data_IF_744358391126
#
_entry.id   IF_744358391126
#
_cell.length_a   1.000
_cell.length_b   1.000
_cell.length_c   1.000
_cell.angle_alpha   90.00
_cell.angle_beta   90.00
_cell.angle_gamma   90.00
#
_symmetry.space_group_name_H-M   'P 1'
#
loop_
_entity.id
_entity.type
_entity.pdbx_description
1 polymer ?
#
# COMPACT_ATOMS: atom_id res chain seq x y z
N UNK A 1 -0.43 -10.44 -67.19
CA UNK A 1 -1.15 -11.56 -66.77
C UNK A 1 -0.59 -12.59 -67.31
N UNK A 2 0.27 -13.68 -66.37
CA UNK A 2 0.88 -15.30 -66.22
C UNK A 2 2.06 -15.54 -66.15
N UNK A 3 2.10 -16.17 -64.62
CA UNK A 3 1.94 -17.51 -64.36
C UNK A 3 3.30 -18.36 -64.88
N UNK A 4 3.97 -18.42 -63.58
CA UNK A 4 4.61 -19.91 -63.54
C UNK A 4 4.67 -20.38 -62.20
N UNK A 5 4.69 -21.83 -62.24
CA UNK A 5 4.48 -22.71 -60.82
C UNK A 5 5.23 -22.79 -59.81
N UNK A 6 4.66 -23.03 -58.71
CA UNK A 6 5.14 -23.67 -57.77
C UNK A 6 4.52 -24.99 -57.44
N UNK A 7 4.56 -26.36 -57.46
CA UNK A 7 3.60 -27.32 -56.90
C UNK A 7 3.22 -27.44 -55.48
N UNK A 8 1.84 -27.59 -55.18
CA UNK A 8 1.29 -27.68 -53.93
C UNK A 8 2.15 -29.39 -53.57
N UNK A 9 2.43 -29.15 -52.80
CA UNK A 9 3.00 -30.64 -51.97
C UNK A 9 2.35 -30.04 -50.18
N UNK A 10 0.90 -30.84 -50.21
CA UNK A 10 0.36 -30.77 -48.95
C UNK A 10 1.11 -31.47 -47.82
N UNK A 11 1.93 -30.42 -46.87
CA UNK A 11 2.54 -30.61 -46.18
C UNK A 11 2.38 -29.46 -44.71
N UNK A 12 1.27 -29.64 -44.38
CA UNK A 12 0.94 -28.43 -42.74
C UNK A 12 1.19 -27.30 -42.98
N UNK A 13 1.64 -26.21 -44.18
CA UNK A 13 1.60 -25.13 -44.09
C UNK A 13 0.88 -24.26 -43.99
N UNK A 14 -0.51 -24.47 -42.83
CA UNK A 14 -1.40 -23.30 -42.40
C UNK A 14 -1.20 -22.52 -41.04
N UNK A 15 0.23 -23.61 -40.37
CA UNK A 15 0.02 -23.13 -38.97
C UNK A 15 1.14 -22.14 -38.71
N UNK A 16 1.05 -20.97 -37.91
CA UNK A 16 2.23 -20.26 -37.65
C UNK A 16 2.46 -20.71 -36.28
N UNK A 17 4.27 -21.16 -35.78
CA UNK A 17 4.35 -21.14 -34.50
C UNK A 17 4.49 -19.70 -33.77
N UNK A 18 3.92 -19.97 -32.61
CA UNK A 18 4.01 -18.71 -31.92
C UNK A 18 5.79 -18.81 -31.15
N UNK A 19 6.25 -17.30 -31.83
CA UNK A 19 7.52 -17.46 -31.04
C UNK A 19 8.17 -17.33 -29.64
N UNK A 20 8.73 -18.10 -28.74
CA UNK A 20 8.61 -17.95 -27.31
C UNK A 20 9.63 -16.71 -26.88
N UNK A 21 8.41 -15.93 -26.42
CA UNK A 21 9.23 -14.39 -26.15
C UNK A 21 9.95 -14.62 -24.60
N UNK A 22 10.03 -15.81 -24.27
CA UNK A 22 11.04 -15.74 -22.75
C UNK A 22 11.80 -17.00 -22.58
N UNK A 23 12.96 -16.60 -22.75
CA UNK A 23 14.06 -17.90 -22.61
C UNK A 23 14.29 -18.22 -21.10
N UNK A 24 14.38 -19.09 -20.89
CA UNK A 24 14.70 -19.37 -19.06
C UNK A 24 15.18 -20.51 -19.16
N UNK A 25 16.87 -21.30 -19.19
CA UNK A 25 17.56 -22.41 -18.89
C UNK A 25 19.32 -22.00 -17.93
N UNK A 26 19.12 -23.04 -17.29
CA UNK A 26 20.03 -22.95 -16.31
C UNK A 26 19.50 -24.03 -14.63
N UNK A 27 19.00 -24.77 -15.17
CA UNK A 27 18.22 -26.01 -14.24
C UNK A 27 17.17 -24.87 -13.15
N UNK A 28 16.24 -24.90 -13.12
CA UNK A 28 15.86 -24.25 -14.64
C UNK A 28 15.59 -25.39 -15.43
N UNK A 29 14.87 -26.52 -14.93
CA UNK A 29 15.33 -28.03 -16.13
C UNK A 29 14.43 -28.45 -16.78
N UNK A 30 13.34 -27.61 -16.87
CA UNK A 30 12.05 -27.85 -17.34
C UNK A 30 10.93 -26.89 -17.41
N UNK A 31 11.56 -25.76 -16.46
CA UNK A 31 10.75 -24.33 -16.60
C UNK A 31 10.28 -24.02 -17.02
N UNK A 32 9.69 -23.54 -18.13
CA UNK A 32 9.34 -22.99 -19.14
C UNK A 32 8.72 -21.29 -18.60
N UNK A 33 9.54 -20.71 -18.74
CA UNK A 33 9.58 -19.00 -18.62
C UNK A 33 8.71 -18.21 -19.21
N UNK A 34 7.25 -17.93 -18.90
CA UNK A 34 5.86 -17.06 -19.77
C UNK A 34 6.08 -15.94 -19.39
N UNK A 35 6.04 -15.09 -20.39
CA UNK A 35 6.19 -13.83 -20.07
C UNK A 35 4.53 -13.35 -19.42
N UNK A 36 4.70 -12.54 -18.62
CA UNK A 36 3.35 -12.20 -17.84
C UNK A 36 3.69 -10.46 -18.00
N UNK A 37 1.83 -10.07 -18.44
CA UNK A 37 1.68 -8.70 -17.74
C UNK A 37 1.77 -7.66 -16.21
N UNK A 38 2.41 -7.03 -15.90
CA UNK A 38 2.73 -6.85 -14.41
C UNK A 38 2.92 -5.44 -14.16
N UNK A 39 3.13 -4.68 -13.34
CA UNK A 39 3.46 -3.25 -13.21
C UNK A 39 4.54 -3.32 -12.15
N UNK A 40 5.67 -3.15 -12.63
CA UNK A 40 7.21 -3.05 -11.80
C UNK A 40 6.63 -1.41 -11.17
N UNK A 41 7.21 -1.90 -10.12
CA UNK A 41 7.40 -0.52 -9.05
C UNK A 41 8.89 0.00 -9.50
N UNK A 42 8.53 1.19 -9.69
CA UNK A 42 9.99 2.25 -10.20
C UNK A 42 11.12 2.97 -8.86
N UNK A 43 9.72 3.24 -8.68
CA UNK A 43 10.11 3.96 -7.51
C UNK A 43 8.85 4.22 -6.11
N UNK A 44 9.22 3.96 -4.84
CA UNK A 44 7.86 3.66 -3.49
C UNK A 44 8.74 4.88 -2.47
N UNK A 45 7.57 5.36 -1.61
CA UNK A 45 8.29 6.01 -0.07
C UNK A 45 6.88 5.75 0.37
N UNK A 46 7.45 5.02 1.71
CA UNK A 46 6.33 5.08 2.63
C UNK A 46 6.41 5.51 4.03
N UNK A 47 5.65 6.40 4.46
CA UNK A 47 5.32 7.55 5.74
C UNK A 47 4.23 6.95 6.91
N UNK A 48 4.58 7.47 8.16
CA UNK A 48 3.30 7.22 9.35
C UNK A 48 3.01 8.42 9.51
N UNK A 49 1.68 8.82 9.35
CA UNK A 49 0.93 10.01 9.92
C UNK A 49 0.12 9.73 11.44
N UNK A 50 0.65 10.93 12.49
CA UNK A 50 -0.06 10.46 13.63
C UNK A 50 -0.95 11.74 13.73
N UNK A 51 -1.99 11.42 14.65
CA UNK A 51 -3.58 11.90 15.02
C UNK A 51 -3.62 11.82 16.47
N UNK A 52 -4.19 12.77 16.93
CA UNK A 52 -4.74 12.62 18.40
C UNK A 52 -6.46 12.51 18.51
N UNK A 53 -7.06 11.74 19.12
CA UNK A 53 -7.92 12.16 19.97
C UNK A 53 -8.46 12.76 20.83
N UNK A 54 -9.34 13.42 21.46
CA UNK A 54 -9.32 13.03 23.01
C UNK A 54 -10.70 13.44 23.50
N UNK A 55 -11.36 12.02 23.83
CA UNK A 55 -12.91 12.11 24.45
C UNK A 55 -13.05 12.34 25.70
N UNK A 56 -14.31 12.56 26.08
CA UNK A 56 -14.44 12.90 27.47
C UNK A 56 -15.55 12.69 28.31
N UNK A 57 -16.01 12.17 29.01
CA UNK A 57 -17.29 11.48 29.20
C UNK A 57 -18.01 10.17 28.32
N UNK A 58 -17.17 10.03 28.11
CA UNK A 58 -17.93 8.18 26.82
C UNK A 58 -18.62 7.27 27.60
N UNK A 59 -20.11 7.39 27.14
CA UNK A 59 -20.64 6.56 27.89
C UNK A 59 -20.41 4.97 27.46
N UNK A 60 -20.13 3.84 27.84
CA UNK A 60 -20.10 2.68 27.79
C UNK A 60 -21.38 1.81 27.93
N UNK A 61 -21.67 0.83 27.42
CA UNK A 61 -22.58 -0.45 27.30
C UNK A 61 -21.69 -1.87 27.18
N UNK A 62 -22.50 -2.92 27.58
CA UNK A 62 -23.74 -2.48 28.81
C UNK A 62 -23.60 -2.31 30.42
N UNK A 63 -24.37 -1.51 31.01
CA UNK A 63 -24.11 -1.17 32.33
C UNK A 63 -23.61 -2.64 33.24
N UNK A 64 -22.94 -2.14 34.17
CA UNK A 64 -22.73 -2.82 35.14
C UNK A 64 -23.71 -3.78 36.06
N UNK A 65 -24.15 -4.82 36.60
CA UNK A 65 -24.93 -5.61 37.35
C UNK A 65 -24.87 -4.87 38.54
N UNK A 66 -26.00 -4.65 39.45
CA UNK A 66 -26.46 -4.26 40.65
C UNK A 66 -26.02 -5.01 41.54
N UNK A 67 -24.73 -4.87 42.39
CA UNK A 67 -23.67 -5.43 43.26
C UNK A 67 -22.68 -5.98 42.46
N UNK A 68 -21.99 -5.30 41.69
CA UNK A 68 -20.99 -5.57 41.04
C UNK A 68 -20.31 -3.78 41.08
N UNK A 69 -18.87 -3.98 41.28
CA UNK A 69 -17.57 -2.90 41.52
C UNK A 69 -16.59 -3.58 40.45
N UNK A 70 -16.16 -2.38 39.60
CA UNK A 70 -15.26 -2.16 39.42
C UNK A 70 -13.91 -2.56 39.91
N UNK A 71 -13.06 -3.57 40.22
CA UNK A 71 -11.66 -3.76 39.93
C UNK A 71 -10.64 -2.94 39.54
N UNK A 72 -10.53 -3.42 38.43
CA UNK A 72 -9.93 -3.27 37.31
C UNK A 72 -10.18 -3.17 36.06
N UNK A 73 -9.04 -2.60 35.29
CA UNK A 73 -8.95 -2.77 33.86
C UNK A 73 -8.37 -3.34 33.30
N UNK A 74 -9.10 -4.31 32.42
CA UNK A 74 -7.63 -5.47 31.91
C UNK A 74 -7.39 -5.17 30.44
N UNK A 75 -7.57 -4.63 29.59
CA UNK A 75 -7.60 -4.49 28.35
C UNK A 75 -8.40 -2.80 27.64
N UNK A 76 -7.65 -2.29 27.28
CA UNK A 76 -8.67 -1.47 25.85
C UNK A 76 -8.29 -1.02 24.68
N UNK A 77 -8.99 -1.95 23.88
CA UNK A 77 -9.12 -2.41 22.20
C UNK A 77 -10.14 -1.45 21.41
N UNK A 78 -9.70 -1.34 20.25
CA UNK A 78 -10.69 -0.44 19.25
C UNK A 78 -10.36 -1.07 18.01
N UNK A 79 -11.63 -0.93 17.37
CA UNK A 79 -12.05 -1.61 16.05
C UNK A 79 -12.70 -0.57 15.11
N UNK A 80 -12.46 -0.34 13.74
CA UNK A 80 -12.70 0.10 12.66
C UNK A 80 -14.22 -0.05 12.72
N UNK A 81 -15.05 1.45 12.66
CA UNK A 81 -16.45 0.55 11.93
C UNK A 81 -16.49 0.73 10.20
N UNK A 82 -17.40 -0.59 9.83
CA UNK A 82 -17.30 -0.62 8.59
C UNK A 82 -18.88 -1.69 8.72
N UNK A 83 -20.00 -0.94 8.16
CA UNK A 83 -21.26 -2.05 7.94
C UNK A 83 -21.22 -2.57 6.27
N UNK A 84 -21.31 -3.72 6.38
CA UNK A 84 -21.22 -4.16 4.88
C UNK A 84 -22.17 -4.58 4.32
N UNK A 85 -23.62 -4.22 4.64
CA UNK A 85 -25.12 -4.06 4.38
C UNK A 85 -24.88 -2.66 3.34
N UNK A 86 -24.23 -1.51 4.26
CA UNK A 86 -24.36 -0.35 3.78
C UNK A 86 -23.16 0.32 3.40
N UNK A 87 -22.39 0.05 2.76
CA UNK A 87 -21.01 0.80 2.12
C UNK A 87 -21.28 2.32 2.14
N UNK A 88 -21.89 2.86 2.04
CA UNK A 88 -22.13 5.11 2.35
C UNK A 88 -22.87 5.01 3.28
N UNK A 89 -22.93 4.21 4.78
CA UNK A 89 -22.49 4.90 5.35
C UNK A 89 -21.81 5.90 6.05
N UNK A 90 -22.34 6.84 6.70
CA UNK A 90 -21.29 7.89 7.37
C UNK A 90 -20.44 7.33 8.71
N UNK A 91 -20.64 6.64 8.85
CA UNK A 91 -20.01 6.11 10.52
C UNK A 91 -19.32 4.91 9.81
N UNK A 92 -19.36 5.00 8.53
CA UNK A 92 -18.40 4.00 8.34
C UNK A 92 -17.10 4.47 8.09
N UNK A 93 -15.90 4.12 8.60
CA UNK A 93 -14.84 4.60 8.52
C UNK A 93 -13.80 5.35 7.18
N UNK A 94 -13.62 5.98 7.06
CA UNK A 94 -13.64 6.41 5.35
C UNK A 94 -11.78 7.03 5.83
N UNK A 95 -10.79 6.60 4.63
CA UNK A 95 -9.95 7.34 4.55
C UNK A 95 -9.86 7.51 3.26
N UNK A 96 -9.83 9.70 3.02
CA UNK A 96 -9.40 9.68 1.14
C UNK A 96 -8.25 10.59 1.05
N UNK A 97 -7.95 10.32 0.07
CA UNK A 97 -6.61 10.55 -0.14
C UNK A 97 -6.30 11.80 -1.04
N UNK A 98 -5.88 12.95 -1.10
CA UNK A 98 -5.46 13.81 -2.03
C UNK A 98 -4.30 14.13 -1.99
N UNK A 99 -3.68 14.25 -3.35
CA UNK A 99 -2.51 14.62 -3.51
C UNK A 99 -1.87 15.44 -5.07
N UNK A 100 -1.10 16.06 -4.44
CA UNK A 100 -0.99 17.11 -5.57
C UNK A 100 0.73 17.11 -5.73
N UNK A 101 1.32 17.38 -6.44
CA UNK A 101 2.43 17.17 -7.54
C UNK A 101 2.77 18.27 -8.13
N UNK A 102 4.81 18.19 -7.60
CA UNK A 102 5.17 19.42 -8.49
C UNK A 102 6.25 18.81 -8.99
N UNK A 103 6.72 19.52 -10.50
CA UNK A 103 7.39 19.02 -11.12
C UNK A 103 7.05 17.91 -12.02
N UNK A 104 5.84 17.43 -12.13
CA UNK A 104 5.31 16.96 -13.03
C UNK A 104 4.18 17.08 -12.71
N UNK A 105 3.09 16.63 -13.87
CA UNK A 105 1.59 17.19 -13.65
C UNK A 105 0.35 15.63 -13.56
N UNK A 106 -0.43 15.27 -13.32
CA UNK A 106 -1.25 14.55 -13.76
C UNK A 106 -1.95 14.63 -15.28
N UNK A 107 -2.02 13.95 -16.05
CA UNK A 107 -2.41 13.56 -17.30
C UNK A 107 -4.09 14.06 -16.95
N UNK A 108 -4.56 15.03 -17.30
CA UNK A 108 -5.78 15.80 -17.46
C UNK A 108 -6.52 15.22 -18.77
N UNK A 109 -7.96 14.71 -19.00
CA UNK A 109 -8.81 15.24 -19.77
C UNK A 109 -9.96 15.94 -19.60
N UNK A 110 -11.06 16.03 -20.79
CA UNK A 110 -11.92 17.14 -20.28
C UNK A 110 -13.22 16.73 -19.34
N UNK A 111 -13.02 15.51 -18.70
CA UNK A 111 -13.65 14.71 -17.29
C UNK A 111 -13.14 14.46 -15.92
N UNK A 112 -11.71 15.25 -16.08
CA UNK A 112 -10.47 15.16 -14.90
C UNK A 112 -9.22 14.72 -15.13
N UNK A 113 -8.80 14.16 -14.37
CA UNK A 113 -7.69 13.26 -14.42
C UNK A 113 -8.01 12.17 -14.75
N UNK A 114 -7.14 11.50 -15.76
CA UNK A 114 -7.00 10.32 -16.28
C UNK A 114 -6.47 9.15 -15.01
N UNK A 115 -7.29 8.20 -15.28
CA UNK A 115 -7.54 7.28 -14.09
C UNK A 115 -7.29 5.98 -14.78
N UNK A 116 -6.83 4.36 -14.40
CA UNK A 116 -6.05 3.85 -15.00
C UNK A 116 -6.95 2.77 -13.85
N UNK A 117 -7.25 1.22 -14.27
CA UNK A 117 -7.26 0.56 -13.26
C UNK A 117 -5.97 -0.52 -12.64
N UNK A 118 -6.13 0.00 -11.53
CA UNK A 118 -5.35 -0.65 -10.46
C UNK A 118 -5.01 -1.66 -10.02
N UNK A 119 -4.57 -2.05 -9.26
CA UNK A 119 -4.68 -4.33 -8.89
C UNK A 119 -5.66 -4.18 -7.78
N UNK A 120 -6.53 -2.95 -7.32
CA UNK A 120 -7.93 -3.01 -6.73
C UNK A 120 -9.00 -3.49 -7.82
N UNK A 121 -8.56 -3.77 -8.83
CA UNK A 121 -9.99 -3.59 -10.10
C UNK A 121 -10.71 -2.30 -10.25
N UNK A 122 -10.11 -1.29 -9.84
CA UNK A 122 -10.90 -0.13 -9.99
C UNK A 122 -10.26 1.33 -10.27
N UNK A 123 -10.62 2.14 -11.01
CA UNK A 123 -9.89 3.35 -11.70
C UNK A 123 -9.07 4.19 -10.07
N UNK A 124 -7.70 3.56 -10.11
CA UNK A 124 -7.14 4.20 -9.22
C UNK A 124 -5.86 4.35 -8.80
N UNK A 125 -4.84 4.56 -10.45
CA UNK A 125 -3.45 5.08 -10.97
C UNK A 125 -4.29 5.78 -11.53
N UNK A 126 -3.41 6.86 -11.38
CA UNK A 126 -3.80 8.44 -12.38
C UNK A 126 -2.13 8.48 -13.05
N UNK A 127 -2.73 8.60 -14.08
CA UNK A 127 -1.15 8.80 -15.06
C UNK A 127 -0.32 10.44 -14.83
N UNK A 128 1.12 9.79 -14.72
CA UNK A 128 2.00 10.88 -14.68
C UNK A 128 2.62 11.27 -16.08
N UNK A 129 3.20 12.83 -16.40
CA UNK A 129 3.54 13.25 -17.33
C UNK A 129 4.57 14.29 -16.81
N UNK A 130 5.97 14.46 -16.78
CA UNK A 130 6.80 15.36 -16.67
C UNK A 130 7.82 15.17 -18.36
N UNK A 131 8.50 16.31 -18.56
CA UNK A 131 9.82 16.00 -19.62
C UNK A 131 10.85 16.10 -18.33
N UNK A 132 11.07 14.48 -19.31
CA UNK A 132 12.46 13.83 -18.83
C UNK A 132 13.84 13.96 -19.64
N UNK A 133 13.57 14.86 -20.13
CA UNK A 133 14.82 14.73 -21.05
C UNK A 133 16.41 15.03 -20.64
N UNK A 134 16.51 15.79 -19.65
CA UNK A 134 17.53 16.52 -19.13
C UNK A 134 17.86 14.95 -18.10
N UNK A 135 17.10 14.37 -17.60
CA UNK A 135 17.36 13.44 -16.66
C UNK A 135 18.19 12.09 -17.63
N UNK A 136 17.25 11.38 -18.78
CA UNK A 136 17.30 10.59 -19.82
C UNK A 136 18.83 10.64 -20.07
N UNK A 137 19.17 11.91 -20.93
CA UNK A 137 20.76 12.12 -21.03
C UNK A 137 21.82 11.40 -20.13
N UNK A 138 21.53 11.64 -18.87
CA UNK A 138 22.39 11.23 -17.71
C UNK A 138 22.11 9.40 -17.82
N UNK A 139 20.98 8.95 -17.59
CA UNK A 139 20.41 7.58 -17.57
C UNK A 139 19.90 7.65 -16.18
N UNK A 140 19.41 8.83 -15.66
CA UNK A 140 18.90 8.87 -14.11
C UNK A 140 17.21 9.14 -14.04
N UNK A 141 16.60 9.04 -12.91
CA UNK A 141 15.36 9.23 -13.18
C UNK A 141 15.57 10.96 -12.68
N UNK A 142 13.74 10.96 -12.96
CA UNK A 142 13.49 12.69 -12.99
C UNK A 142 12.96 12.44 -11.57
N UNK A 143 13.39 13.86 -10.69
CA UNK A 143 12.96 13.61 -9.23
C UNK A 143 11.26 14.55 -9.83
N UNK A 144 10.53 14.02 -8.64
CA UNK A 144 8.98 14.76 -8.86
C UNK A 144 8.65 14.95 -6.67
N UNK A 145 7.97 15.95 -6.58
CA UNK A 145 7.62 16.48 -5.28
C UNK A 145 6.36 16.02 -5.43
N UNK A 146 5.49 15.86 -3.90
CA UNK A 146 4.41 15.93 -3.98
C UNK A 146 3.82 16.27 -2.67
N UNK A 147 2.74 16.64 -2.07
CA UNK A 147 1.96 17.13 -0.91
C UNK A 147 0.99 15.79 -0.68
N UNK A 148 0.82 15.32 0.55
CA UNK A 148 -0.71 14.22 0.44
C UNK A 148 -1.60 14.93 1.31
N UNK A 149 -2.71 15.06 1.52
CA UNK A 149 -3.52 15.40 2.66
C UNK A 149 -4.41 13.86 2.66
N UNK A 150 -4.54 13.06 3.62
CA UNK A 150 -5.05 12.37 4.37
C UNK A 150 -6.32 13.44 4.73
N UNK A 151 -7.50 12.89 4.21
CA UNK A 151 -8.68 13.32 5.05
C UNK A 151 -9.49 11.80 5.55
N UNK A 152 -10.09 11.91 6.83
CA UNK A 152 -10.60 10.90 8.10
C UNK A 152 -11.74 11.13 8.80
N UNK A 153 -12.39 10.77 8.21
CA UNK A 153 -14.05 10.43 8.91
C UNK A 153 -14.58 9.10 9.24
N UNK A 154 -15.71 9.30 10.06
CA UNK A 154 -16.47 8.02 10.41
C UNK A 154 -16.11 7.68 11.62
N UNK A 155 -16.36 6.24 12.18
CA UNK A 155 -16.64 6.10 13.80
C UNK A 155 -15.98 5.01 13.88
N UNK A 156 -15.20 4.38 15.72
CA UNK A 156 -14.30 3.50 15.88
C UNK A 156 -15.02 3.30 17.31
N UNK A 157 -15.38 1.77 17.43
CA UNK A 157 -16.06 0.87 18.66
C UNK A 157 -14.81 0.73 19.38
N UNK A 158 -15.01 1.16 20.72
CA UNK A 158 -13.56 1.49 21.71
C UNK A 158 -14.46 0.09 22.46
N UNK A 159 -13.74 -0.44 23.06
CA UNK A 159 -14.31 -1.38 24.36
C UNK A 159 -13.04 -1.61 25.09
N UNK A 160 -13.63 -2.15 26.53
CA UNK A 160 -12.85 -1.78 27.65
C UNK A 160 -12.88 -3.23 28.43
N UNK A 161 -12.22 -3.92 28.24
CA UNK A 161 -12.52 -5.56 29.15
C UNK A 161 -12.01 -4.77 30.51
N UNK A 162 -13.23 -5.46 31.24
CA UNK A 162 -13.31 -5.11 32.71
C UNK A 162 -13.25 -6.18 33.75
N UNK A 163 -12.52 -6.18 35.08
CA UNK A 163 -12.36 -6.96 35.73
C UNK A 163 -13.34 -6.64 36.71
N UNK A 164 -14.78 -7.05 37.39
CA UNK A 164 -15.79 -7.20 38.03
C UNK A 164 -15.83 -7.90 39.44
N UNK A 165 -15.77 -7.52 40.39
CA UNK A 165 -16.16 -8.22 41.65
C UNK A 165 -17.69 -8.02 41.96
N UNK A 166 -18.16 -9.60 42.58
CA UNK A 166 -19.54 -9.51 43.28
C UNK A 166 -18.99 -8.94 44.75
N UNK A 167 -20.34 -9.10 45.26
CA UNK A 167 -20.74 -9.00 46.68
C UNK A 167 -19.90 -9.87 47.69
N UNK A 168 -19.68 -11.29 46.88
CA UNK A 168 -18.48 -12.10 47.81
C UNK A 168 -17.39 -12.36 47.20
N UNK A 169 -17.22 -10.65 46.61
CA UNK A 169 -15.03 -10.81 46.35
C UNK A 169 -14.71 -11.60 44.85
N UNK A 170 -15.96 -12.09 44.07
CA UNK A 170 -15.65 -13.14 43.42
C UNK A 170 -15.35 -12.33 42.03
N UNK A 171 -14.35 -12.16 41.05
CA UNK A 171 -14.04 -11.36 40.08
C UNK A 171 -14.19 -12.46 38.77
N UNK A 172 -15.30 -11.62 38.43
CA UNK A 172 -15.84 -12.16 37.14
C UNK A 172 -14.84 -10.71 35.49
N UNK A 173 -14.69 -11.52 34.61
CA UNK A 173 -14.48 -10.65 33.34
C UNK A 173 -15.62 -10.01 32.66
N UNK A 174 -15.87 -8.76 31.92
CA UNK A 174 -16.82 -7.86 31.27
C UNK A 174 -16.28 -7.43 30.24
N UNK A 175 -16.68 -7.25 29.30
CA UNK A 175 -16.71 -6.35 27.97
C UNK A 175 -17.67 -5.21 27.96
N UNK A 176 -17.44 -3.90 28.22
CA UNK A 176 -18.07 -2.83 27.90
C UNK A 176 -17.56 -2.09 26.42
N UNK A 177 -19.02 -1.85 25.42
CA UNK A 177 -18.19 -0.97 24.28
C UNK A 177 -19.14 0.26 24.50
N UNK A 178 -17.97 1.39 23.30
CA UNK A 178 -18.98 2.56 23.09
C UNK A 178 -18.67 2.71 21.99
N UNK A 179 -19.51 3.59 21.09
CA UNK A 179 -19.08 4.28 19.67
C UNK A 179 -18.57 5.94 19.40
N UNK A 180 -17.29 5.66 19.07
CA UNK A 180 -16.97 7.01 19.36
C UNK A 180 -16.78 7.62 17.72
N UNK A 181 -17.07 8.42 17.24
CA UNK A 181 -16.59 9.46 16.27
C UNK A 181 -15.46 10.43 16.33
N UNK A 182 -14.55 9.57 15.12
CA UNK A 182 -12.92 10.29 14.49
C UNK A 182 -13.32 11.79 14.23
N UNK A 183 -14.31 12.26 13.02
CA UNK A 183 -14.58 13.28 12.71
C UNK A 183 -15.98 13.18 11.98
N UNK A 184 -16.83 14.02 12.09
CA UNK A 184 -17.33 14.43 10.87
C UNK A 184 -17.18 14.72 9.48
N UNK A 185 -18.03 13.62 8.25
CA UNK A 185 -17.38 13.49 7.24
C UNK A 185 -17.60 15.33 6.81
N UNK A 186 -18.66 16.36 7.33
CA UNK A 186 -18.37 17.68 6.76
C UNK A 186 -16.94 18.61 7.71
N UNK A 187 -16.36 17.78 8.55
CA UNK A 187 -15.16 18.51 8.70
C UNK A 187 -14.10 17.60 9.12
N UNK A 188 -13.76 16.68 8.84
CA UNK A 188 -12.74 15.46 8.30
C UNK A 188 -11.51 16.06 8.93
N UNK A 189 -11.08 15.39 10.00
CA UNK A 189 -9.56 15.40 10.26
C UNK A 189 -8.80 15.09 9.08
N UNK A 190 -7.49 16.21 9.04
CA UNK A 190 -7.01 16.06 7.92
C UNK A 190 -5.17 16.21 8.37
N UNK A 191 -4.83 15.14 7.85
CA UNK A 191 -3.11 14.85 8.09
C UNK A 191 -2.05 15.49 7.05
N UNK A 192 -1.48 16.44 6.63
CA UNK A 192 -0.57 16.15 5.64
C UNK A 192 0.54 15.94 5.82
N UNK A 193 1.20 15.34 4.82
CA UNK A 193 3.09 14.98 4.01
C UNK A 193 3.21 15.81 3.17
N UNK A 194 5.05 15.45 2.88
CA UNK A 194 5.26 16.11 1.68
C UNK A 194 6.12 14.81 1.04
N UNK A 195 6.39 14.55 0.21
CA UNK A 195 7.28 13.32 -0.26
C UNK A 195 7.78 13.51 -1.59
N UNK A 196 8.95 13.16 -2.19
CA UNK A 196 9.51 13.13 -3.20
C UNK A 196 10.08 11.56 -3.36
N UNK A 197 9.71 11.51 -4.66
CA UNK A 197 9.67 9.99 -6.01
C UNK A 197 10.76 10.60 -7.26
N UNK A 198 11.17 9.54 -7.58
CA UNK A 198 12.10 9.49 -8.76
C UNK A 198 10.99 8.76 -10.07
N UNK A 199 10.71 9.58 -11.04
CA UNK A 199 9.98 8.81 -12.35
C UNK A 199 10.87 8.48 -13.39
N UNK A 200 10.37 7.47 -14.31
CA UNK A 200 11.09 6.91 -15.22
C UNK A 200 11.10 7.85 -16.61
N UNK A 201 11.40 7.57 -17.27
CA UNK A 201 11.52 8.41 -18.97
C UNK A 201 10.07 8.25 -19.38
N UNK A 202 9.44 9.37 -19.49
CA UNK A 202 8.19 9.47 -20.35
C UNK A 202 8.25 9.44 -21.74
N UNK A 203 9.43 9.62 -22.16
CA UNK A 203 9.64 9.51 -24.17
C UNK A 203 10.02 7.69 -24.37
N UNK A 204 10.72 7.38 -23.74
CA UNK A 204 11.46 6.37 -23.72
C UNK A 204 10.86 5.22 -23.60
N UNK A 205 9.28 5.40 -23.79
CA UNK A 205 9.01 4.01 -23.33
C UNK A 205 7.32 3.85 -24.10
N UNK A 206 6.45 2.85 -24.49
CA UNK A 206 5.39 2.17 -25.16
C UNK A 206 4.26 2.87 -23.52
N UNK A 207 4.36 2.76 -22.59
CA UNK A 207 3.34 3.33 -21.73
C UNK A 207 3.65 4.40 -20.36
N UNK A 208 3.27 5.21 -20.11
CA UNK A 208 3.69 6.69 -19.25
C UNK A 208 3.38 5.57 -17.87
N UNK A 209 4.15 6.68 -16.87
CA UNK A 209 4.30 6.50 -15.44
C UNK A 209 2.82 6.29 -14.75
N UNK A 210 2.61 5.87 -13.72
CA UNK A 210 1.37 5.88 -12.81
C UNK A 210 1.98 6.18 -11.48
N UNK A 211 0.76 7.23 -10.79
CA UNK A 211 0.76 7.23 -9.23
C UNK A 211 0.01 6.28 -8.74
N UNK A 212 0.39 5.12 -8.02
CA UNK A 212 -0.71 4.39 -7.38
C UNK A 212 -0.55 4.73 -5.59
N UNK A 213 -1.50 4.42 -4.56
CA UNK A 213 -1.28 4.95 -3.04
C UNK A 213 -2.03 3.95 -2.73
N UNK A 214 -1.46 3.52 -1.25
CA UNK A 214 -2.08 2.69 -0.41
C UNK A 214 -2.28 3.28 1.02
N UNK A 215 -2.88 3.67 1.54
CA UNK A 215 -3.54 3.83 2.33
C UNK A 215 -4.10 2.77 3.54
N UNK A 216 -3.91 2.72 5.18
CA UNK A 216 -4.59 2.36 6.24
C UNK A 216 -4.85 3.11 7.18
N UNK A 217 -5.69 2.85 8.24
CA UNK A 217 -5.40 3.48 9.81
C UNK A 217 -5.43 2.41 10.57
N UNK A 218 -4.41 3.22 11.54
CA UNK A 218 -4.61 1.81 13.20
C UNK A 218 -5.20 3.10 14.07
N UNK A 219 -5.84 2.68 15.52
CA UNK A 219 -6.00 3.43 16.42
C UNK A 219 -5.62 2.86 17.56
N UNK A 220 -5.31 3.08 18.80
CA UNK A 220 -4.63 2.86 20.39
C UNK A 220 -5.81 3.77 20.92
N UNK A 221 -6.29 3.30 22.26
CA UNK A 221 -7.10 4.03 23.08
C UNK A 221 -6.21 3.40 24.30
N UNK A 222 -6.53 4.70 25.06
CA UNK A 222 -5.43 4.95 26.48
C UNK A 222 -6.36 5.52 27.16
N UNK A 223 -6.57 5.29 29.04
CA UNK A 223 -7.18 5.91 29.62
C UNK A 223 -6.13 7.83 29.21
N UNK A 224 -7.04 8.54 29.45
CA UNK A 224 -6.80 10.37 29.17
C UNK A 224 -5.46 10.39 29.96
N UNK A 225 -5.50 9.91 31.56
CA UNK A 225 -4.33 10.26 32.05
C UNK A 225 -3.55 9.18 32.61
N UNK A 226 -4.25 7.54 32.20
CA UNK A 226 -3.38 6.37 32.80
C UNK A 226 -4.15 6.36 33.75
N UNK A 227 -4.70 6.54 34.28
CA UNK A 227 -5.45 6.46 35.87
C UNK A 227 -6.76 6.62 35.69
N UNK A 228 -7.51 5.10 35.96
CA UNK A 228 -8.84 4.77 36.14
C UNK A 228 -9.63 5.62 37.35
N UNK A 229 -9.74 5.77 38.28
CA UNK A 229 -9.73 6.43 39.29
C UNK A 229 -10.01 7.82 38.90
N UNK A 230 -9.58 8.40 37.98
CA UNK A 230 -9.94 9.73 37.65
C UNK A 230 -10.61 10.11 36.07
N UNK A 231 -10.15 8.67 35.46
CA UNK A 231 -10.53 8.69 33.96
C UNK A 231 -11.87 7.60 33.82
N UNK A 232 -12.38 7.22 34.89
CA UNK A 232 -13.69 5.91 34.46
C UNK A 232 -14.41 6.30 35.83
N UNK A 233 -16.02 6.39 35.54
CA UNK A 233 -17.22 6.93 36.47
C UNK A 233 -18.33 5.73 36.33
N UNK A 234 -18.57 5.16 37.24
CA UNK A 234 -19.35 4.43 37.75
C UNK A 234 -20.68 5.18 37.96
N UNK A 235 -21.90 5.26 37.09
CA UNK A 235 -23.29 5.98 37.27
C UNK A 235 -23.61 5.12 38.41
N UNK A 236 -25.34 5.72 39.39
CA UNK A 236 -25.84 5.29 40.59
C UNK A 236 -26.55 4.04 39.35
N UNK A 237 -26.64 3.59 38.24
CA UNK A 237 -27.30 2.30 37.28
C UNK A 237 -26.27 1.45 36.76
N UNK A 238 -24.98 1.28 37.49
CA UNK A 238 -23.82 0.69 37.01
C UNK A 238 -23.19 1.37 35.63
N UNK A 239 -23.89 2.18 34.83
CA UNK A 239 -23.27 2.72 33.89
C UNK A 239 -21.73 3.75 33.73
N UNK A 240 -21.22 2.99 33.14
CA UNK A 240 -19.52 3.37 32.78
C UNK A 240 -19.72 4.78 31.70
N UNK A 241 -18.88 5.81 32.04
CA UNK A 241 -18.45 6.91 31.45
C UNK A 241 -16.68 6.86 31.64
N UNK A 242 -15.86 6.90 30.59
CA UNK A 242 -14.40 7.57 30.72
C UNK A 242 -14.01 8.41 29.94
N UNK A 243 -13.03 8.93 30.01
CA UNK A 243 -11.84 9.94 29.53
C UNK A 243 -11.35 9.15 28.52
N UNK A 244 -10.94 8.99 27.06
CA UNK A 244 -9.76 8.60 26.52
C UNK A 244 -9.15 9.26 25.48
N UNK A 245 -8.14 8.88 25.02
CA UNK A 245 -7.25 9.57 24.32
C UNK A 245 -7.15 8.21 23.93
N UNK A 246 -7.34 8.64 21.96
CA UNK A 246 -7.42 7.79 20.82
C UNK A 246 -6.28 8.31 20.46
N UNK A 247 -5.05 7.59 19.76
CA UNK A 247 -3.86 7.71 18.94
C UNK A 247 -4.24 7.27 17.80
N UNK A 248 -4.00 8.25 16.74
CA UNK A 248 -4.23 7.61 15.02
C UNK A 248 -2.67 7.56 14.94
N UNK A 249 -3.05 6.04 13.71
CA UNK A 249 -2.02 6.11 12.94
C UNK A 249 -2.13 6.00 11.88
N UNK A 250 -2.13 6.94 10.35
CA UNK A 250 -2.09 6.26 9.43
C UNK A 250 -0.89 6.33 8.27
N UNK A 251 -0.77 4.82 7.77
CA UNK A 251 0.26 4.41 7.00
C UNK A 251 -0.38 4.21 5.42
N UNK A 252 0.60 5.15 4.78
CA UNK A 252 0.37 5.58 3.33
C UNK A 252 1.61 5.11 2.79
N UNK A 253 1.45 4.30 1.56
CA UNK A 253 2.56 3.91 0.97
C UNK A 253 2.54 4.59 -0.50
N UNK A 254 3.54 5.29 -0.99
CA UNK A 254 3.21 6.12 -2.46
C UNK A 254 4.07 5.31 -3.57
N UNK A 255 4.00 4.88 -4.72
CA UNK A 255 4.58 4.35 -6.06
C UNK A 255 4.30 5.29 -7.04
N UNK A 256 5.39 4.98 -8.17
CA UNK A 256 5.52 5.15 -8.91
C UNK A 256 5.52 3.80 -9.95
N UNK A 257 4.64 3.23 -10.92
CA UNK A 257 4.35 1.88 -11.34
C UNK A 257 5.10 2.29 -12.88
N UNK A 258 5.05 1.17 -13.57
CA UNK A 258 4.90 1.36 -15.08
C UNK A 258 4.41 -0.16 -15.45
N UNK A 259 3.69 -0.08 -16.30
CA UNK A 259 3.10 -1.77 -17.02
C UNK A 259 4.35 -2.28 -17.75
N UNK A 260 4.84 -2.93 -17.28
CA UNK A 260 5.74 -3.93 -18.13
C UNK A 260 5.52 -5.57 -18.63
N UNK A 261 6.07 -6.14 -19.48
CA UNK A 261 6.13 -7.49 -19.61
C UNK A 261 7.44 -8.10 -19.06
N UNK A 262 7.45 -8.82 -18.22
CA UNK A 262 8.15 -9.53 -17.50
C UNK A 262 8.47 -11.04 -17.75
N UNK A 263 9.64 -11.68 -18.08
CA UNK A 263 9.92 -13.02 -18.30
C UNK A 263 10.08 -13.52 -16.61
N UNK A 264 9.18 -14.47 -16.52
CA UNK A 264 8.96 -15.40 -15.06
C UNK A 264 10.29 -15.60 -14.58
N UNK A 265 10.95 -15.85 -13.78
CA UNK A 265 12.49 -16.42 -13.34
C UNK A 265 13.40 -15.62 -13.51
N UNK A 266 13.26 -14.64 -14.69
CA UNK A 266 14.65 -13.45 -15.01
C UNK A 266 14.39 -11.77 -14.24
N UNK A 267 15.10 -11.28 -14.54
CA UNK A 267 14.73 -9.58 -14.28
C UNK A 267 14.94 -8.86 -15.11
N UNK A 268 14.48 -9.26 -16.25
CA UNK A 268 14.60 -8.67 -18.11
C UNK A 268 12.96 -8.58 -18.60
N UNK A 269 12.87 -7.58 -19.17
CA UNK A 269 11.81 -7.19 -19.67
C UNK A 269 11.51 -8.10 -20.82
N UNK A 270 10.62 -8.80 -21.30
CA UNK A 270 9.92 -9.92 -22.21
C UNK A 270 9.71 -9.20 -23.66
N UNK A 271 10.54 -8.94 -24.68
CA UNK A 271 10.17 -8.16 -26.12
C UNK A 271 9.97 -9.18 -27.13
N UNK A 272 9.21 -9.33 -27.81
CA UNK A 272 9.03 -9.83 -29.14
C UNK A 272 10.61 -10.09 -29.86
N UNK A 273 11.03 -10.60 -30.28
CA UNK A 273 11.73 -10.21 -31.38
C UNK A 273 11.15 -9.67 -32.75
N UNK A 274 12.40 -8.85 -32.92
CA UNK A 274 12.12 -8.19 -34.50
C UNK A 274 11.86 -8.93 -35.45
N UNK A 275 10.60 -8.76 -36.26
CA UNK A 275 10.66 -9.34 -37.61
C UNK A 275 11.81 -8.93 -38.34
N UNK A 276 12.17 -9.30 -39.07
CA UNK A 276 13.77 -9.34 -40.09
C UNK A 276 12.85 -8.69 -41.44
N UNK A 277 12.07 -7.37 -41.47
CA UNK A 277 12.03 -6.21 -42.18
C UNK A 277 12.56 -5.91 -42.83
N UNK A 278 13.67 -5.50 -43.50
CA UNK A 278 14.81 -4.52 -44.33
C UNK A 278 15.43 -3.66 -43.13
N UNK A 279 16.59 -3.25 -43.25
CA UNK A 279 17.94 -2.57 -44.41
C UNK A 279 17.46 -1.09 -43.08
N UNK A 280 19.03 -0.96 -42.39
CA UNK A 280 19.04 -0.22 -41.11
C UNK A 280 18.65 0.92 -42.05
N UNK A 281 18.53 1.98 -40.69
CA UNK A 281 19.12 3.37 -40.38
C UNK A 281 17.98 4.11 -39.42
N UNK A 282 17.22 3.32 -38.82
CA UNK A 282 16.57 4.13 -37.83
C UNK A 282 17.02 3.60 -36.38
N UNK A 283 17.39 3.66 -35.49
CA UNK A 283 17.38 3.42 -34.03
C UNK A 283 16.10 3.51 -33.63
N UNK A 284 15.43 2.15 -33.19
CA UNK A 284 14.34 1.57 -32.57
C UNK A 284 13.75 1.60 -31.05
N UNK A 285 13.39 2.98 -30.42
CA UNK A 285 13.28 2.96 -29.03
C UNK A 285 13.03 1.34 -28.38
N UNK A 286 12.83 0.87 -27.46
CA UNK A 286 12.45 -0.12 -26.22
C UNK A 286 11.00 0.16 -26.25
N UNK A 287 10.35 -1.23 -25.44
CA UNK A 287 8.87 -0.97 -25.67
C UNK A 287 8.58 -0.78 -23.78
N UNK A 288 9.78 -0.14 -22.85
CA UNK A 288 9.81 -0.51 -21.67
C UNK A 288 10.73 0.67 -21.20
N UNK A 289 10.94 1.06 -20.09
CA UNK A 289 11.77 2.04 -19.73
C UNK A 289 13.07 1.14 -19.15
N UNK A 290 14.14 1.96 -19.58
CA UNK A 290 15.34 1.18 -19.08
C UNK A 290 15.87 1.11 -17.50
N UNK A 291 16.05 0.07 -16.99
CA UNK A 291 16.30 -0.32 -15.68
C UNK A 291 17.83 1.18 -14.57
N UNK A 292 17.77 1.89 -14.18
CA UNK A 292 18.77 2.49 -13.98
C UNK A 292 19.10 2.04 -12.25
N UNK A 293 19.24 0.68 -12.54
CA UNK A 293 20.10 -0.42 -11.73
C UNK A 293 21.65 -0.41 -11.81
N UNK A 294 22.19 0.75 -11.49
CA UNK A 294 23.36 0.47 -11.09
C UNK A 294 24.66 -0.36 -11.63
N UNK A 295 24.52 -0.11 -13.22
CA UNK A 295 25.49 -0.74 -13.62
C UNK A 295 26.60 0.06 -14.65
N UNK A 296 26.62 1.24 -14.62
CA UNK A 296 27.03 2.63 -15.33
C UNK A 296 27.23 3.76 -14.36
N UNK A 297 28.05 3.07 -13.40
CA UNK A 297 28.54 3.93 -12.05
C UNK A 297 30.30 4.57 -12.69
N UNK A 298 30.03 5.39 -14.09
CA UNK A 298 31.60 5.75 -14.11
C UNK A 298 31.33 7.21 -14.97
N UNK A 299 29.69 7.74 -14.46
CA UNK A 299 29.71 9.47 -14.22
C UNK A 299 29.00 9.56 -12.61
N UNK A 300 29.91 9.65 -11.90
CA UNK A 300 29.83 10.21 -10.93
C UNK A 300 29.13 11.15 -10.40
N UNK A 301 28.32 11.28 -10.08
CA UNK A 301 27.27 12.60 -9.43
C UNK A 301 28.07 12.37 -8.33
N UNK A 302 29.16 13.20 -8.22
CA UNK A 302 30.30 13.02 -7.20
C UNK A 302 29.69 14.58 -6.12
N UNK A 303 29.07 14.03 -5.13
CA UNK A 303 28.98 15.07 -3.84
C UNK A 303 30.09 15.30 -3.53
N UNK A 304 30.57 16.25 -3.09
CA UNK A 304 32.00 16.74 -2.75
C UNK A 304 32.67 15.49 -1.54
N UNK A 305 33.49 14.94 -1.66
CA UNK A 305 34.34 14.43 -0.45
C UNK A 305 34.59 14.88 0.54
N UNK A 306 34.18 14.41 2.16
CA UNK A 306 35.05 13.76 2.79
C UNK A 306 35.18 12.55 3.15
N UNK A 307 36.61 12.63 3.60
CA UNK A 307 37.90 11.34 3.83
C UNK A 307 37.29 10.96 5.10
N UNK A 308 36.76 9.91 5.79
CA UNK A 308 37.50 8.99 7.10
C UNK A 308 37.98 8.12 5.91
N UNK A 309 38.99 7.24 6.74
CA UNK A 309 40.38 6.48 6.45
C UNK A 309 39.75 4.76 7.00
N UNK A 310 39.79 4.30 5.99
CA UNK A 310 39.05 2.66 6.37
C UNK A 310 40.54 2.36 7.23
N UNK A 311 40.47 1.33 8.60
CA UNK A 311 41.17 0.30 8.59
C UNK A 311 40.15 -1.13 9.09
N UNK A 312 40.32 -2.50 8.42
CA UNK A 312 40.02 -3.41 8.37
C UNK A 312 40.55 -4.13 9.70
N UNK A 313 39.08 -4.92 10.51
CA UNK A 313 39.31 -6.49 11.30
C UNK A 313 38.39 -6.87 11.59
N UNK A 314 37.68 -8.12 11.29
CA UNK A 314 36.57 -9.00 12.14
C UNK A 314 35.13 -8.90 11.34
N UNK A 315 35.21 -10.35 11.29
CA UNK A 315 34.14 -11.02 11.16
C UNK A 315 34.48 -12.28 11.24
N UNK A 316 33.99 -13.69 11.70
CA UNK A 316 32.80 -14.24 11.93
C UNK A 316 32.26 -14.86 13.08
N UNK A 317 31.08 -14.87 13.19
CA UNK A 317 30.29 -16.14 13.62
C UNK A 317 28.94 -16.52 13.67
N UNK A 318 28.55 -17.73 12.95
CA UNK A 318 27.18 -18.13 12.52
C UNK A 318 26.88 -18.87 13.78
N UNK A 319 25.39 -19.48 13.34
CA UNK A 319 24.19 -19.55 14.46
C UNK A 319 24.06 -21.33 15.35
N UNK A 320 22.78 -21.74 15.75
CA UNK A 320 21.91 -22.05 15.76
C UNK A 320 20.66 -22.17 17.27
N UNK A 321 19.35 -22.69 17.35
CA UNK A 321 17.91 -22.93 16.40
C UNK A 321 16.74 -22.59 17.10
N UNK A 322 16.01 -23.29 16.40
CA UNK A 322 14.49 -23.60 16.91
C UNK A 322 13.91 -23.20 17.79
N UNK A 323 12.14 -22.93 17.43
CA UNK A 323 10.90 -23.63 18.31
C UNK A 323 9.66 -22.78 17.25
N UNK A 324 8.80 -24.18 17.22
CA UNK A 324 7.32 -24.11 16.68
C UNK A 324 6.75 -23.38 17.96
N UNK A 325 5.52 -22.83 17.62
CA UNK A 325 4.13 -23.07 18.43
C UNK A 325 3.00 -22.54 17.25
N UNK A 326 2.29 -23.53 16.53
CA UNK A 326 1.53 -22.55 15.90
C UNK A 326 0.15 -22.78 16.98
N UNK A 327 -0.35 -21.29 16.18
CA UNK A 327 -1.52 -20.31 16.97
C UNK A 327 -2.85 -20.90 15.80
N UNK A 328 -3.89 -21.78 16.09
CA UNK A 328 -5.50 -22.68 15.31
C UNK A 328 -6.14 -21.17 15.60
N UNK A 329 -5.93 -20.31 14.89
CA UNK A 329 -7.21 -19.44 14.83
C UNK A 329 -8.10 -19.75 13.39
N UNK A 330 -9.26 -20.34 14.17
CA UNK A 330 -10.45 -20.17 12.98
C UNK A 330 -11.26 -19.21 12.95
N UNK A 331 -10.95 -18.82 11.96
CA UNK A 331 -11.43 -17.73 11.33
C UNK A 331 -13.40 -17.94 11.13
N UNK A 332 -13.90 -17.22 11.67
CA UNK A 332 -15.54 -17.24 11.71
C UNK A 332 -16.01 -16.79 10.58
N UNK A 333 -16.98 -17.45 9.82
CA UNK A 333 -17.74 -17.19 8.54
C UNK A 333 -18.94 -15.77 8.46
N UNK A 334 -18.26 -14.99 7.42
CA UNK A 334 -19.62 -13.93 7.37
C UNK A 334 -20.62 -13.59 7.79
N UNK A 335 -21.65 -13.07 8.11
CA UNK A 335 -22.83 -12.96 8.71
C UNK A 335 -23.43 -12.83 7.08
N UNK A 336 -24.83 -13.45 7.04
CA UNK A 336 -25.60 -13.28 5.52
C UNK A 336 -26.14 -11.97 5.45
N UNK A 337 -25.91 -11.16 4.61
CA UNK A 337 -27.04 -10.40 4.46
C UNK A 337 -28.81 -10.82 4.04
N UNK A 338 -29.53 -9.85 5.03
CA UNK A 338 -31.09 -10.39 5.33
C UNK A 338 -31.20 -9.27 3.92
#
# INVERSE_FOLDING_TARGET
MNCFCTSQTASNDQCCGAHELCSFSGSLDDVKSTPIYVQSVYDAVRFNLQGMKTVQGLTFTPAIPCGYTVSRIIDIRCKKVFDPCNANDCSNLTLDMETGISGAYFVNDCNGVVETIGPDGVPSEKILFADTSSCDDTGCGTPVFGTQNVRMWGDIVVYIDLAVCDNCGRETTMTVCAEVSIAPAANPLVLTNFFELCMPSTTNSAVMPRLTELSNAAFTCRLATNNAARDMCVGPNGEITANLIIAICVACEKKIVVPVQLCVLTTGFAEAPLQEDSAGIINCPGLFPERTDNRNNSRSCASTSNTCVTNPCCDPCGPPPSDDCGCGCNDFTPPQCR
#
